data_IF_968335554807
#
_entry.id   IF_968335554807
#
_cell.length_a   1.000
_cell.length_b   1.000
_cell.length_c   1.000
_cell.angle_alpha   90.00
_cell.angle_beta   90.00
_cell.angle_gamma   90.00
#
_symmetry.space_group_name_H-M   'P 1'
#
loop_
_entity.id
_entity.type
_entity.pdbx_description
1 polymer ?
#
# COMPACT_ATOMS: atom_id res chain seq x y z
N UNK A 1 -5.57 7.80 4.20
CA UNK A 1 -6.63 7.34 3.84
C UNK A 1 -7.16 7.64 2.61
N UNK A 2 -6.94 8.39 1.48
CA UNK A 2 -7.25 8.56 0.22
C UNK A 2 -6.28 7.27 -0.16
N UNK A 3 -4.99 7.20 -0.35
CA UNK A 3 -4.13 6.22 -1.39
C UNK A 3 -4.79 4.76 -1.15
N UNK A 4 -5.24 4.03 0.12
CA UNK A 4 -5.55 3.28 0.36
C UNK A 4 -7.13 2.55 -0.23
N UNK A 5 -7.99 3.52 -0.34
CA UNK A 5 -9.05 3.76 -1.02
C UNK A 5 -9.13 3.67 -2.38
N UNK A 6 -7.91 4.57 -3.23
CA UNK A 6 -8.13 4.37 -4.45
C UNK A 6 -7.40 3.07 -5.05
N UNK A 7 -6.42 2.33 -4.33
CA UNK A 7 -6.07 0.94 -4.78
C UNK A 7 -7.26 -0.48 -4.23
N UNK A 8 -7.98 0.30 -3.51
CA UNK A 8 -9.35 -0.71 -3.05
C UNK A 8 -10.12 -0.74 -4.50
N UNK A 9 -10.43 0.23 -4.74
CA UNK A 9 -11.28 0.92 -6.06
C UNK A 9 -10.51 -0.28 -7.19
N UNK A 10 -9.12 -0.33 -7.38
CA UNK A 10 -8.54 -0.75 -8.48
C UNK A 10 -8.70 -2.21 -8.06
N UNK A 11 -8.42 -2.72 -7.39
CA UNK A 11 -8.06 -3.96 -7.11
C UNK A 11 -9.48 -5.00 -7.17
N UNK A 12 -11.00 -4.04 -6.97
CA UNK A 12 -12.23 -4.14 -6.98
C UNK A 12 -12.46 -4.16 -8.60
N UNK A 13 -12.20 -2.79 -9.24
CA UNK A 13 -12.11 -3.23 -11.06
C UNK A 13 -11.34 -4.72 -11.59
N UNK A 14 -10.15 -4.87 -11.06
CA UNK A 14 -9.73 -5.81 -11.40
C UNK A 14 -10.61 -7.35 -11.51
N UNK A 15 -10.83 -7.02 -10.13
CA UNK A 15 -11.82 -8.35 -10.04
C UNK A 15 -12.78 -8.69 -11.06
N UNK A 16 -13.56 -7.93 -11.33
CA UNK A 16 -14.95 -7.45 -11.66
C UNK A 16 -14.48 -7.70 -13.88
N UNK A 17 -12.96 -7.74 -13.85
CA UNK A 17 -12.75 -7.72 -15.15
C UNK A 17 -11.62 -9.26 -15.19
N UNK A 18 -11.74 -9.75 -14.49
CA UNK A 18 -10.69 -11.11 -14.20
C UNK A 18 -9.61 -10.95 -14.77
N UNK A 19 -8.80 -9.37 -14.21
CA UNK A 19 -7.47 -9.39 -14.44
C UNK A 19 -6.53 -9.22 -13.50
N UNK A 20 -5.78 -10.13 -12.60
CA UNK A 20 -4.90 -9.91 -11.89
C UNK A 20 -4.15 -8.72 -11.98
N UNK A 21 -4.08 -8.15 -10.73
CA UNK A 21 -3.56 -7.13 -10.09
C UNK A 21 -2.48 -7.02 -8.79
N UNK A 22 -1.45 -8.30 -8.90
CA UNK A 22 -0.83 -8.41 -7.99
C UNK A 22 0.19 -7.62 -7.13
N UNK A 23 0.79 -6.86 -8.04
CA UNK A 23 1.56 -5.57 -7.52
C UNK A 23 0.77 -4.37 -6.75
N UNK A 24 -0.62 -4.41 -7.46
CA UNK A 24 -1.70 -3.23 -6.82
C UNK A 24 -1.86 -4.36 -5.31
N UNK A 25 -2.07 -5.06 -5.04
CA UNK A 25 -2.12 -6.00 -3.92
C UNK A 25 -1.31 -5.92 -2.61
N UNK A 26 -0.07 -6.02 -3.66
CA UNK A 26 1.25 -6.02 -2.25
C UNK A 26 1.65 -4.18 -1.85
N UNK A 27 0.71 -3.39 -3.06
CA UNK A 27 1.19 -2.05 -2.71
C UNK A 27 -0.05 -1.69 -1.84
N UNK A 28 -0.99 -2.27 -1.53
CA UNK A 28 -2.06 -2.28 -0.21
C UNK A 28 -1.82 -2.89 0.92
N UNK A 29 -1.31 -4.18 0.76
CA UNK A 29 -0.32 -4.77 2.40
C UNK A 29 0.81 -3.33 2.48
N UNK A 30 1.34 -3.04 1.64
CA UNK A 30 2.34 -1.98 2.02
C UNK A 30 1.54 -0.97 2.82
N UNK A 31 0.75 -0.24 2.22
CA UNK A 31 0.13 0.96 2.61
C UNK A 31 -0.25 0.60 3.93
N UNK A 32 -0.94 -0.20 4.62
CA UNK A 32 -1.72 -0.84 5.54
C UNK A 32 -0.36 -1.15 6.46
N UNK A 33 0.34 -2.02 6.46
CA UNK A 33 1.54 -1.83 7.31
C UNK A 33 2.22 -0.31 7.57
N UNK A 34 1.99 0.73 6.38
CA UNK A 34 2.72 2.21 6.82
C UNK A 34 1.75 3.02 7.69
N UNK A 35 0.00 2.40 7.78
CA UNK A 35 -0.86 2.66 8.47
C UNK A 35 -0.19 2.42 10.16
N UNK A 36 -0.02 1.05 9.98
CA UNK A 36 0.42 0.38 11.76
C UNK A 36 1.40 1.14 12.36
N UNK A 37 1.98 1.65 11.29
CA UNK A 37 3.54 2.24 11.71
C UNK A 37 2.96 3.73 12.19
N UNK A 38 2.31 4.39 11.78
CA UNK A 38 1.39 5.51 12.47
C UNK A 38 1.90 6.56 11.21
N UNK A 39 1.97 6.29 9.66
CA UNK A 39 1.79 7.25 8.46
C UNK A 39 0.89 7.23 8.14
N UNK A 40 0.16 7.28 8.70
CA UNK A 40 -1.73 7.06 7.80
C UNK A 40 -1.91 8.07 7.14
N UNK A 41 -1.19 9.13 7.67
CA UNK A 41 -1.59 11.03 7.11
C UNK A 41 -0.38 11.49 6.26
N UNK A 42 0.78 11.03 5.99
CA UNK A 42 1.43 10.86 5.31
C UNK A 42 1.62 10.45 3.93
N UNK A 43 2.32 11.33 2.93
CA UNK A 43 2.26 11.06 1.15
C UNK A 43 2.47 9.64 1.18
N UNK A 44 2.80 9.72 -0.30
CA UNK A 44 2.67 7.93 -1.25
C UNK A 44 4.26 7.61 -0.83
N UNK A 45 4.87 8.66 -0.69
CA UNK A 45 6.16 8.26 -0.56
C UNK A 45 6.89 7.31 0.69
N UNK A 46 5.90 7.54 1.70
CA UNK A 46 5.90 6.87 2.66
C UNK A 46 5.88 5.22 2.30
N UNK A 47 6.33 5.01 1.58
CA UNK A 47 6.14 3.54 1.46
C UNK A 47 7.36 3.07 1.52
N UNK A 48 8.35 4.09 0.83
CA UNK A 48 9.90 3.72 0.79
C UNK A 48 10.40 3.45 2.39
N UNK A 49 9.72 4.56 3.29
CA UNK A 49 10.50 5.06 4.65
C UNK A 49 9.73 3.39 4.78
N UNK A 50 8.49 2.62 4.81
CA UNK A 50 7.69 1.50 5.36
C UNK A 50 8.86 0.16 4.76
N UNK A 51 9.10 0.29 3.40
CA UNK A 51 9.78 -0.69 2.99
C UNK A 51 11.29 -0.59 3.55
N UNK A 52 11.94 0.47 4.08
CA UNK A 52 13.38 0.48 4.19
C UNK A 52 12.95 -0.01 5.66
N UNK A 53 12.13 0.22 6.86
CA UNK A 53 11.66 -0.15 8.03
C UNK A 53 11.68 -1.91 8.34
N UNK A 54 10.85 -2.40 7.44
CA UNK A 54 10.56 -3.83 7.06
C UNK A 54 11.94 -4.63 7.02
N UNK A 55 12.63 -3.62 5.72
CA UNK A 55 14.16 -4.76 5.41
C UNK A 55 14.98 -4.07 6.30
N UNK A 56 14.84 -3.34 7.68
CA UNK A 56 15.92 -3.32 9.13
C UNK A 56 16.67 -2.39 8.37
N UNK A 57 16.61 -1.91 7.25
CA UNK A 57 17.48 -0.46 6.90
C UNK A 57 17.56 0.86 7.66
N UNK A 58 16.19 0.90 7.77
CA UNK A 58 15.82 2.01 9.18
C UNK A 58 15.65 1.32 10.17
N UNK A 59 15.23 2.96 11.52
CA UNK A 59 15.29 2.10 12.84
C UNK A 59 13.62 3.01 13.06
#
# INVERSE_FOLDING_TARGET
NMMQKDLLLALGMGRSLDVPLPTTAVTNELLTAARAMGYADKDFAVLFETLARMAGVKK
#
